data_IF_353134507798
#
_entry.id   IF_353134507798
#
_cell.length_a   1.000
_cell.length_b   1.000
_cell.length_c   1.000
_cell.angle_alpha   90.00
_cell.angle_beta   90.00
_cell.angle_gamma   90.00
#
_symmetry.space_group_name_H-M   'P 1'
#
loop_
_entity.id
_entity.type
_entity.pdbx_description
1 polymer ?
#
# COMPACT_ATOMS: atom_id res chain seq x y z
N UNK A 1 -0.31 -18.78 -4.17
CA UNK A 1 0.77 -18.79 -3.01
C UNK A 1 1.59 -19.63 -2.63
N UNK A 2 1.21 -20.61 -2.11
CA UNK A 2 1.95 -22.04 -1.99
C UNK A 2 3.10 -22.79 -3.62
N UNK A 3 2.97 -22.04 -4.40
CA UNK A 3 3.73 -22.25 -5.41
C UNK A 3 4.48 -21.42 -6.55
N UNK A 4 4.81 -20.32 -5.36
CA UNK A 4 5.67 -19.42 -5.99
C UNK A 4 7.21 -20.25 -5.77
N UNK A 5 7.74 -19.49 -7.17
CA UNK A 5 9.38 -20.10 -7.32
C UNK A 5 10.26 -20.16 -6.33
N UNK A 6 9.75 -19.13 -5.61
CA UNK A 6 10.94 -18.42 -4.38
C UNK A 6 10.81 -19.22 -3.00
N UNK A 7 10.39 -20.65 -3.05
CA UNK A 7 9.75 -21.40 -1.88
C UNK A 7 10.89 -22.58 -2.30
N UNK A 8 11.67 -22.85 -1.03
CA UNK A 8 12.68 -24.12 -1.09
C UNK A 8 12.26 -25.57 -1.20
N UNK A 9 10.88 -25.22 0.16
CA UNK A 9 9.81 -26.42 0.22
C UNK A 9 8.43 -26.25 0.60
N UNK A 10 8.06 -26.95 0.90
CA UNK A 10 6.46 -26.55 1.48
C UNK A 10 6.18 -25.49 2.91
N UNK A 11 5.32 -24.63 2.24
CA UNK A 11 5.35 -23.44 3.06
C UNK A 11 4.03 -23.74 3.91
N UNK A 12 3.80 -22.86 5.20
CA UNK A 12 2.84 -22.60 5.87
C UNK A 12 2.61 -21.50 6.06
N UNK A 13 1.79 -20.85 5.18
CA UNK A 13 1.26 -19.09 5.12
C UNK A 13 0.61 -18.55 5.88
N UNK A 14 1.27 -17.83 7.60
CA UNK A 14 0.09 -17.75 8.39
C UNK A 14 -0.54 -16.19 8.24
N UNK A 15 -2.13 -15.85 8.19
CA UNK A 15 -2.31 -14.99 7.62
C UNK A 15 -2.31 -13.57 8.96
N UNK A 16 -1.90 -12.64 8.13
CA UNK A 16 -1.45 -10.99 8.95
C UNK A 16 -3.29 -10.16 8.96
N UNK A 17 -3.37 -9.59 10.34
CA UNK A 17 -4.81 -8.75 9.90
C UNK A 17 -4.21 -7.79 9.73
N UNK A 18 -4.94 -6.32 9.46
CA UNK A 18 -4.63 -5.38 9.13
C UNK A 18 -4.61 -4.79 7.57
N UNK A 19 -4.95 -5.78 6.78
CA UNK A 19 -5.10 -5.46 5.09
C UNK A 19 -6.85 -4.93 4.92
N UNK A 20 -6.79 -3.74 4.87
CA UNK A 20 -7.98 -3.61 3.81
C UNK A 20 -8.48 -3.79 3.01
N UNK A 21 -7.33 -3.88 1.66
CA UNK A 21 -7.88 -4.19 0.42
C UNK A 21 -6.61 -5.48 -0.14
N UNK A 22 -6.13 -5.95 0.78
CA UNK A 22 -5.22 -6.81 0.49
C UNK A 22 -5.21 -8.28 1.69
N UNK A 23 -4.77 -9.40 1.00
CA UNK A 23 -4.71 -10.43 1.60
C UNK A 23 -2.99 -10.36 1.99
N UNK A 24 -3.22 -10.42 3.42
CA UNK A 24 -1.20 -10.50 3.60
C UNK A 24 -1.16 -11.57 4.42
N UNK A 25 -0.17 -12.57 4.21
CA UNK A 25 0.67 -13.56 4.98
C UNK A 25 1.79 -13.43 5.15
N UNK A 26 2.47 -13.64 6.63
CA UNK A 26 3.67 -14.03 6.94
C UNK A 26 4.00 -15.59 6.75
N UNK A 27 5.11 -15.82 6.02
CA UNK A 27 5.46 -17.04 5.39
C UNK A 27 7.33 -16.94 5.88
N UNK A 28 7.03 -18.40 6.33
CA UNK A 28 8.89 -18.65 6.83
C UNK A 28 9.15 -19.78 5.76
N UNK A 29 10.59 -19.68 5.57
CA UNK A 29 11.13 -20.93 4.21
C UNK A 29 12.34 -20.75 5.07
N UNK A 30 13.16 -21.58 5.05
CA UNK A 30 14.51 -21.88 5.23
C UNK A 30 14.93 -20.85 6.28
N UNK A 31 13.99 -20.41 6.98
CA UNK A 31 15.00 -19.58 8.40
C UNK A 31 14.81 -18.34 7.99
N UNK A 32 14.00 -17.78 6.75
CA UNK A 32 13.37 -16.57 5.99
C UNK A 32 12.53 -16.32 5.72
N UNK A 33 12.17 -14.59 6.72
CA UNK A 33 10.65 -14.44 7.23
C UNK A 33 10.41 -13.57 6.21
N UNK A 34 8.75 -13.88 5.20
CA UNK A 34 8.76 -12.64 4.26
C UNK A 34 7.33 -12.00 4.10
N UNK A 35 7.06 -10.61 4.08
CA UNK A 35 5.60 -10.90 3.62
C UNK A 35 4.72 -11.49 2.68
N UNK A 36 4.14 -11.76 2.15
CA UNK A 36 3.19 -12.37 1.26
C UNK A 36 2.45 -11.06 0.93
N UNK A 37 1.59 -10.61 0.37
CA UNK A 37 0.53 -9.36 -0.06
C UNK A 37 0.03 -10.07 -1.41
N UNK A 38 -1.46 -10.31 -1.43
CA UNK A 38 -2.21 -11.06 -2.67
C UNK A 38 -3.13 -9.87 -2.51
N UNK A 39 -3.15 -9.43 -3.25
CA UNK A 39 -5.06 -8.64 -4.12
C UNK A 39 -4.71 -8.47 -5.41
N UNK A 40 -5.96 -8.29 -6.23
CA UNK A 40 -5.72 -7.10 -7.63
C UNK A 40 -6.18 -5.95 -7.95
N UNK A 41 -6.08 -5.26 -8.87
CA UNK A 41 -6.65 -3.68 -9.02
C UNK A 41 -7.58 -3.52 -8.60
N UNK A 42 -8.04 -1.91 -8.11
CA UNK A 42 -9.43 -1.40 -7.59
C UNK A 42 -9.54 -0.57 -8.54
N UNK A 43 -10.21 -0.50 -9.62
CA UNK A 43 -10.60 0.45 -10.41
C UNK A 43 -11.45 1.70 -9.58
N UNK A 44 -12.34 1.25 -8.85
CA UNK A 44 -12.88 1.97 -8.31
C UNK A 44 -12.50 2.47 -7.49
N UNK A 45 -11.08 2.12 -6.79
CA UNK A 45 -10.56 3.23 -6.27
C UNK A 45 -9.33 3.77 -6.51
N UNK A 46 -8.92 4.09 -8.05
CA UNK A 46 -7.96 3.98 -8.42
C UNK A 46 -6.72 3.12 -7.97
N UNK A 47 -6.77 2.23 -7.67
CA UNK A 47 -5.44 1.62 -7.22
C UNK A 47 -5.01 0.78 -8.30
N UNK A 48 -3.89 0.94 -9.31
CA UNK A 48 -3.12 0.84 -10.16
C UNK A 48 -2.29 -0.25 -9.68
N UNK A 49 -1.81 -1.37 -9.18
CA UNK A 49 -1.00 -2.82 -8.61
C UNK A 49 0.22 -2.58 -9.35
N UNK A 50 0.42 -2.18 -10.89
CA UNK A 50 1.29 -2.48 -11.32
C UNK A 50 2.64 -0.69 -10.59
N UNK A 51 1.87 0.06 -10.57
CA UNK A 51 2.80 0.77 -9.79
C UNK A 51 3.71 0.55 -8.24
N UNK A 52 2.48 -0.34 -7.59
CA UNK A 52 2.94 -0.79 -6.51
C UNK A 52 4.38 -1.55 -6.33
N UNK A 53 4.65 -2.29 -7.33
CA UNK A 53 5.87 -2.79 -7.00
C UNK A 53 6.86 -2.00 -7.52
N UNK A 54 6.73 -0.78 -8.74
CA UNK A 54 7.60 0.16 -8.59
C UNK A 54 7.98 0.80 -7.99
N UNK A 55 7.15 1.66 -7.17
CA UNK A 55 6.92 2.43 -5.66
C UNK A 55 7.73 1.31 -4.18
N UNK A 56 7.52 -0.09 -4.23
CA UNK A 56 8.26 -0.34 -3.23
C UNK A 56 9.48 -0.88 -3.39
N UNK A 57 9.91 -0.56 -4.89
CA UNK A 57 11.37 -0.94 -5.33
C UNK A 57 12.30 0.41 -4.90
N UNK A 58 11.11 1.29 -4.71
CA UNK A 58 11.98 2.82 -4.87
C UNK A 58 11.94 3.07 -3.49
N UNK A 59 11.69 2.61 -2.96
CA UNK A 59 10.98 3.03 -1.66
C UNK A 59 12.16 1.91 -0.68
N UNK A 60 12.30 1.31 -0.92
CA UNK A 60 13.44 -0.19 -0.78
C UNK A 60 14.76 0.86 -0.91
N UNK A 61 15.23 1.39 -2.05
CA UNK A 61 16.22 2.03 -2.21
C UNK A 61 16.48 3.15 -1.72
N UNK A 62 15.77 3.71 -1.23
CA UNK A 62 15.46 4.85 -0.09
C UNK A 62 15.55 5.02 1.13
N UNK A 63 15.66 3.54 1.60
CA UNK A 63 15.89 3.16 2.72
C UNK A 63 14.49 3.44 3.65
N UNK A 64 13.37 3.42 2.95
CA UNK A 64 11.84 3.66 3.83
C UNK A 64 11.23 2.23 3.76
N UNK A 65 11.21 1.45 2.99
CA UNK A 65 10.85 0.47 2.95
C UNK A 65 11.45 -1.37 3.24
N UNK A 66 11.05 -2.28 3.39
CA UNK A 66 11.53 -3.84 3.31
C UNK A 66 11.77 -3.92 1.90
N UNK A 67 13.18 -4.70 1.37
CA UNK A 67 13.24 -5.34 0.14
C UNK A 67 12.19 -6.28 -0.53
N UNK A 68 11.95 -5.82 -1.77
CA UNK A 68 11.14 -6.39 -2.57
C UNK A 68 11.87 -7.90 -3.01
N UNK A 69 11.18 -9.40 -2.50
CA UNK A 69 11.81 -10.66 -2.66
C UNK A 69 11.38 -11.11 -4.35
N UNK A 70 9.99 -11.04 -4.75
CA UNK A 70 9.79 -11.12 -5.57
C UNK A 70 8.43 -10.87 -6.29
N UNK A 71 7.90 -10.06 -7.30
CA UNK A 71 6.55 -9.68 -7.79
C UNK A 71 6.34 -11.08 -8.94
N UNK A 72 4.78 -10.79 -9.00
CA UNK A 72 4.02 -11.21 -10.40
C UNK A 72 2.44 -10.84 -10.44
N UNK A 73 1.93 -10.47 -11.74
CA UNK A 73 0.93 -9.70 -11.43
C UNK A 73 -0.14 -10.42 -10.28
N UNK A 74 -0.86 -9.49 -9.58
CA UNK A 74 -1.50 -9.62 -8.50
C UNK A 74 -0.82 -10.67 -6.82
N UNK A 75 0.86 -10.31 -6.91
CA UNK A 75 1.54 -10.75 -5.63
C UNK A 75 2.53 -10.07 -5.18
N UNK A 76 2.74 -9.49 -4.47
CA UNK A 76 4.35 -8.75 -3.93
C UNK A 76 4.47 -9.82 -2.76
N UNK A 77 5.54 -9.84 -2.87
CA UNK A 77 6.92 -10.17 -1.74
C UNK A 77 7.52 -9.49 -1.29
N UNK A 78 7.77 -9.20 0.24
CA UNK A 78 8.55 -8.55 0.69
C UNK A 78 9.02 -9.44 2.11
N UNK A 79 10.57 -8.05 2.30
CA UNK A 79 11.02 -9.39 3.47
C UNK A 79 10.09 -8.75 4.67
N UNK A 80 10.96 -9.42 5.74
CA UNK A 80 9.63 -8.99 7.27
C UNK A 80 10.84 -8.40 8.10
N UNK A 81 9.80 -6.93 8.25
CA UNK A 81 10.93 -6.28 9.36
C UNK A 81 10.50 -6.56 10.73
N UNK A 82 11.28 -7.12 11.74
CA UNK A 82 11.22 -7.13 12.72
C UNK A 82 11.04 -5.77 13.74
N UNK A 83 10.18 -5.53 14.07
CA UNK A 83 9.34 -4.46 15.08
C UNK A 83 8.70 -4.06 15.40
N UNK A 84 8.08 -3.22 16.51
CA UNK A 84 6.88 -3.30 17.15
C UNK A 84 5.85 -2.02 15.64
N UNK A 85 4.56 -2.87 15.26
CA UNK A 85 4.20 -1.89 14.19
C UNK A 85 3.32 -1.00 15.89
N UNK A 86 3.15 0.52 15.53
CA UNK A 86 2.59 1.19 16.21
C UNK A 86 1.08 1.30 16.20
N UNK A 87 0.86 1.51 17.35
CA UNK A 87 -0.74 1.97 17.75
C UNK A 87 -1.11 3.30 17.85
N UNK A 88 -2.15 3.98 17.25
CA UNK A 88 -2.49 5.32 17.41
C UNK A 88 -1.82 6.05 18.77
N UNK A 89 -1.54 5.78 20.05
CA UNK A 89 -0.78 6.41 21.04
C UNK A 89 0.22 6.28 20.49
N UNK A 90 1.21 5.37 20.27
CA UNK A 90 2.99 4.69 19.79
C UNK A 90 2.90 6.14 18.95
N UNK A 91 2.02 6.67 17.78
CA UNK A 91 2.33 7.47 16.99
C UNK A 91 2.40 8.94 17.36
N UNK A 92 1.26 9.10 18.60
CA UNK A 92 1.08 10.44 19.70
C UNK A 92 2.17 10.86 20.49
N UNK A 93 2.91 9.76 20.71
CA UNK A 93 4.29 9.91 21.38
C UNK A 93 4.89 11.08 21.04
N UNK A 94 5.30 11.94 21.51
CA UNK A 94 6.64 12.66 21.20
C UNK A 94 7.81 12.33 20.82
N UNK A 95 8.28 11.04 21.55
CA UNK A 95 9.59 10.56 21.53
C UNK A 95 9.65 9.93 20.30
N UNK A 96 8.68 9.02 19.53
CA UNK A 96 8.55 8.89 18.10
C UNK A 96 7.80 9.89 17.10
N UNK A 97 7.73 11.18 17.16
CA UNK A 97 7.03 12.04 16.58
C UNK A 97 8.19 12.38 15.50
N UNK A 98 9.56 12.69 16.60
CA UNK A 98 10.96 12.69 15.62
C UNK A 98 10.99 12.05 13.92
N UNK A 99 11.15 10.68 14.71
CA UNK A 99 11.38 9.71 13.66
C UNK A 99 10.40 9.45 12.21
N UNK A 100 9.20 9.61 12.63
CA UNK A 100 8.26 9.47 11.76
C UNK A 100 8.23 10.32 10.98
N UNK A 101 8.09 11.66 11.51
CA UNK A 101 8.84 12.92 10.66
C UNK A 101 9.50 12.75 9.31
N UNK A 102 11.31 12.37 10.09
CA UNK A 102 12.03 12.09 9.48
C UNK A 102 12.08 11.02 8.22
N UNK A 103 11.08 9.93 8.84
CA UNK A 103 10.46 8.77 7.57
C UNK A 103 10.24 9.24 6.79
N UNK A 104 9.02 10.09 6.90
CA UNK A 104 8.01 10.91 6.21
C UNK A 104 9.07 12.01 5.10
N UNK A 105 9.90 12.35 5.79
CA UNK A 105 10.48 13.85 4.59
C UNK A 105 11.30 12.73 3.83
N UNK A 106 11.71 11.75 4.56
CA UNK A 106 12.90 10.82 3.55
C UNK A 106 11.93 10.20 2.44
N UNK A 107 10.84 9.76 2.91
CA UNK A 107 9.87 9.10 2.07
C UNK A 107 9.46 10.27 0.67
N UNK A 108 9.80 11.58 0.56
CA UNK A 108 9.13 12.05 0.03
C UNK A 108 10.03 12.84 -0.71
N UNK A 109 11.47 13.14 -0.26
CA UNK A 109 12.51 13.63 -0.83
C UNK A 109 13.94 12.54 -1.61
N UNK A 110 13.66 11.36 -0.66
CA UNK A 110 14.17 10.02 -1.87
C UNK A 110 13.75 9.03 -2.66
N UNK A 111 12.89 9.15 -2.49
CA UNK A 111 11.79 7.74 -3.12
C UNK A 111 11.59 8.55 -4.42
N UNK A 112 11.29 9.83 -4.90
CA UNK A 112 11.06 10.31 -6.35
C UNK A 112 12.56 9.85 -6.84
N UNK A 113 13.91 9.61 -6.12
CA UNK A 113 14.85 10.17 -7.20
C UNK A 113 15.02 8.71 -7.76
N UNK A 114 14.57 7.42 -7.12
CA UNK A 114 14.82 6.08 -7.58
C UNK A 114 13.44 5.59 -8.25
N UNK A 115 12.29 6.61 -8.36
CA UNK A 115 10.87 5.41 -8.57
C UNK A 115 11.12 5.81 -10.42
N UNK A 116 10.37 4.63 -10.85
CA UNK A 116 10.53 4.77 -12.29
C UNK A 116 9.50 3.97 -12.69
N UNK A 117 9.12 4.76 -14.45
CA UNK A 117 7.92 4.20 -14.66
C UNK A 117 6.74 5.83 -14.72
N UNK A 118 5.29 5.40 -15.10
CA UNK A 118 4.45 5.85 -14.56
C UNK A 118 4.68 6.74 -13.43
N UNK A 119 4.65 7.91 -13.28
CA UNK A 119 4.64 8.79 -11.67
C UNK A 119 3.09 8.66 -11.53
N UNK A 120 2.31 8.01 -10.45
CA UNK A 120 1.34 8.16 -10.03
C UNK A 120 1.05 9.17 -9.01
N UNK A 121 -0.23 10.43 -9.73
CA UNK A 121 -0.05 11.34 -8.97
C UNK A 121 -1.14 10.86 -8.22
N UNK A 122 -1.46 11.43 -6.81
CA UNK A 122 -2.36 11.20 -6.28
C UNK A 122 -3.27 12.51 -5.78
N UNK A 123 -4.46 12.72 -6.43
CA UNK A 123 -4.99 14.16 -6.88
C UNK A 123 -6.44 14.08 -5.82
N UNK A 124 -6.51 14.09 -4.62
CA UNK A 124 -7.27 14.05 -3.87
C UNK A 124 -8.63 14.61 -4.27
N UNK A 125 -8.66 15.83 -4.88
CA UNK A 125 -10.09 16.79 -5.69
C UNK A 125 -10.18 15.84 -6.47
N UNK A 126 -9.53 15.90 -7.81
CA UNK A 126 -10.19 14.69 -8.99
C UNK A 126 -10.78 13.05 -8.29
N UNK A 127 -10.01 12.86 -7.22
CA UNK A 127 -11.11 11.34 -6.69
C UNK A 127 -12.15 11.80 -6.29
N UNK A 128 -12.35 12.72 -5.72
CA UNK A 128 -13.49 13.70 -5.14
C UNK A 128 -14.67 13.51 -6.24
N UNK A 129 -14.38 14.37 -7.00
CA UNK A 129 -15.02 14.93 -8.00
C UNK A 129 -15.28 13.77 -9.09
N UNK A 130 -14.54 12.50 -9.58
CA UNK A 130 -14.82 11.43 -10.16
C UNK A 130 -16.19 10.53 -9.20
N UNK A 131 -15.96 10.32 -8.24
CA UNK A 131 -16.82 9.43 -7.65
C UNK A 131 -18.58 9.86 -7.54
N UNK A 132 -18.07 11.53 -7.54
CA UNK A 132 -19.31 12.55 -7.62
C UNK A 132 -19.71 12.13 -9.44
N UNK A 133 -18.87 12.12 -10.47
CA UNK A 133 -19.58 11.85 -11.48
C UNK A 133 -19.97 10.21 -11.59
N UNK A 134 -19.39 9.07 -11.15
CA UNK A 134 -19.63 7.75 -10.74
C UNK A 134 -21.22 7.44 -10.09
N UNK A 135 -21.79 8.51 -9.66
CA UNK A 135 -22.87 8.02 -8.23
C UNK A 135 -23.96 8.68 -9.37
N UNK A 136 -23.87 10.18 -10.35
CA UNK A 136 -24.40 10.52 -10.64
C UNK A 136 -24.60 10.26 -12.40
N UNK A 137 -23.94 8.96 -12.52
CA UNK A 137 -23.85 8.21 -13.75
C UNK A 137 -24.87 6.70 -13.59
N UNK A 138 -24.52 6.78 -12.31
CA UNK A 138 -25.73 5.49 -11.38
C UNK A 138 -26.20 5.77 -10.46
N UNK A 139 -27.38 6.40 -10.46
CA UNK A 139 -28.11 7.29 -9.56
C UNK A 139 -28.66 6.19 -8.80
N UNK A 140 -28.41 6.40 -7.22
CA UNK A 140 -28.84 5.30 -6.17
C UNK A 140 -29.37 5.88 -4.70
N UNK A 141 -29.26 5.77 -3.61
CA UNK A 141 -29.75 6.08 -2.32
C UNK A 141 -28.69 7.65 -1.80
N UNK A 142 -27.70 7.52 -2.26
CA UNK A 142 -26.43 8.54 -2.10
C UNK A 142 -26.20 9.46 -3.06
N UNK A 143 -27.40 9.64 -4.10
CA UNK A 143 -27.39 10.47 -4.88
C UNK A 143 -27.66 12.26 -4.21
N UNK A 144 -28.79 12.07 -3.33
CA UNK A 144 -29.21 13.31 -2.50
C UNK A 144 -28.28 14.01 -1.97
N UNK A 145 -26.79 13.20 -1.31
CA UNK A 145 -25.63 13.05 -0.58
C UNK A 145 -24.64 14.29 -1.41
N UNK A 146 -24.51 13.94 -2.97
CA UNK A 146 -23.84 14.42 -3.60
C UNK A 146 -23.21 15.82 -3.79
N UNK A 147 -24.36 16.74 -3.79
CA UNK A 147 -24.30 18.23 -3.90
C UNK A 147 -23.75 18.53 -2.90
N UNK A 148 -24.12 18.09 -1.82
CA UNK A 148 -23.98 18.55 -0.32
C UNK A 148 -22.41 18.06 0.00
N UNK A 149 -21.69 16.97 -0.51
CA UNK A 149 -20.14 16.97 -0.37
C UNK A 149 -19.27 17.31 -1.22
N UNK A 150 -20.04 17.56 -2.32
CA UNK A 150 -19.11 18.56 -3.24
C UNK A 150 -18.52 19.67 -2.75
N UNK A 151 -19.72 20.56 -2.25
CA UNK A 151 -19.81 21.56 -1.72
C UNK A 151 -18.63 22.10 -0.48
N UNK A 152 -18.01 20.68 0.20
CA UNK A 152 -16.81 20.90 1.09
C UNK A 152 -15.65 20.23 0.34
N UNK A 153 -15.59 20.18 -1.48
CA UNK A 153 -14.51 19.29 -1.85
C UNK A 153 -14.24 20.47 -2.41
N UNK A 154 -14.47 21.36 -2.60
CA UNK A 154 -13.75 23.05 -3.55
C UNK A 154 -13.51 23.79 -2.32
#
# INVERSE_FOLDING_TARGET
MARLPIWRGKVNPVPLKGGITNANFLVEDGGRKVVVRVGGDNEAHGIVRKSEAAASHAAFLAGVAPQVIYQEPGVLVLSHVDGQTFAPEDVRNPDHLNRIVELVRRCHREIPKHLRGPGILFWVFHVVRDYAHTLRAAPGAHLRQVSRLMDRAD
#
